data_IF_843119801732
#
_entry.id   IF_843119801732
#
_cell.length_a   1.000
_cell.length_b   1.000
_cell.length_c   1.000
_cell.angle_alpha   90.00
_cell.angle_beta   90.00
_cell.angle_gamma   90.00
#
_symmetry.space_group_name_H-M   'P 1'
#
loop_
_entity.id
_entity.type
_entity.pdbx_description
1 polymer ?
#
# COMPACT_ATOMS: atom_id res chain seq x y z
N UNK A 1 28.08 39.19 48.49
CA UNK A 1 28.40 37.73 48.55
C UNK A 1 29.07 37.17 49.04
N UNK A 2 29.28 36.00 50.21
CA UNK A 2 30.18 35.61 50.92
C UNK A 2 30.83 34.76 49.37
N UNK A 3 32.21 34.20 49.26
CA UNK A 3 32.83 34.01 48.63
C UNK A 3 32.60 32.55 48.45
N UNK A 4 32.20 31.51 49.25
CA UNK A 4 31.58 30.35 49.33
C UNK A 4 30.62 30.21 48.72
N UNK A 5 29.57 31.25 48.87
CA UNK A 5 28.55 30.73 48.57
C UNK A 5 27.91 31.37 47.30
N UNK A 6 29.09 31.72 46.60
CA UNK A 6 29.62 31.85 44.81
C UNK A 6 29.64 30.91 44.29
N UNK A 7 30.53 30.20 44.84
CA UNK A 7 31.22 28.90 44.67
C UNK A 7 30.41 28.26 44.09
N UNK A 8 29.30 27.91 45.56
CA UNK A 8 28.22 27.10 45.76
C UNK A 8 27.05 26.83 44.69
N UNK A 9 26.79 28.60 44.15
CA UNK A 9 25.83 28.51 43.10
C UNK A 9 26.53 28.06 42.07
N UNK A 10 27.67 28.74 41.54
CA UNK A 10 28.63 28.32 40.65
C UNK A 10 28.22 26.76 40.45
N UNK A 11 28.79 25.81 41.34
CA UNK A 11 28.79 24.87 40.66
C UNK A 11 27.32 24.14 40.92
N UNK A 12 26.62 24.51 41.47
CA UNK A 12 25.23 24.08 41.32
C UNK A 12 24.23 24.54 39.79
N UNK A 13 24.39 25.69 39.34
CA UNK A 13 24.57 26.20 37.76
C UNK A 13 24.95 25.38 36.90
N UNK A 14 26.43 24.93 37.24
CA UNK A 14 27.32 23.72 36.20
C UNK A 14 26.84 22.85 35.92
N UNK A 15 26.35 21.91 37.15
CA UNK A 15 25.79 20.84 37.34
C UNK A 15 24.48 20.66 36.66
N UNK A 16 23.68 21.87 37.16
CA UNK A 16 22.01 21.72 36.22
C UNK A 16 22.08 22.26 34.52
N UNK A 17 23.67 22.88 34.14
CA UNK A 17 23.99 22.88 32.91
C UNK A 17 24.31 21.87 32.28
N UNK A 18 24.93 21.04 32.71
CA UNK A 18 25.43 19.82 32.01
C UNK A 18 23.96 18.79 31.83
N UNK A 19 23.37 19.22 33.21
CA UNK A 19 22.31 17.85 32.86
C UNK A 19 21.51 17.85 32.14
N UNK A 20 21.12 18.93 32.14
CA UNK A 20 20.22 19.93 31.34
C UNK A 20 20.38 20.22 29.05
N UNK A 21 22.08 19.60 29.10
CA UNK A 21 22.72 20.11 28.17
C UNK A 21 22.39 21.11 27.41
N UNK A 22 22.23 22.28 28.59
CA UNK A 22 22.24 23.61 27.98
C UNK A 22 23.45 24.41 27.88
N UNK A 23 23.58 25.37 27.04
CA UNK A 23 24.67 25.53 26.40
C UNK A 23 25.39 27.01 27.54
N UNK A 24 24.33 27.90 27.51
CA UNK A 24 25.02 28.58 29.10
C UNK A 24 23.47 28.85 29.97
N UNK A 25 24.45 28.71 31.06
CA UNK A 25 22.93 28.97 32.16
C UNK A 25 23.56 29.85 33.50
N UNK A 26 23.05 31.38 33.52
CA UNK A 26 23.43 32.08 34.69
C UNK A 26 22.30 32.97 34.55
N UNK A 27 22.70 33.48 36.02
CA UNK A 27 21.89 34.21 36.54
C UNK A 27 22.30 35.87 36.10
N UNK A 28 21.21 36.58 36.02
CA UNK A 28 21.27 38.21 35.90
C UNK A 28 20.37 39.20 36.88
N UNK A 29 21.14 40.38 36.78
CA UNK A 29 20.41 41.55 37.86
C UNK A 29 20.57 42.99 37.01
N UNK A 30 19.61 43.90 37.41
CA UNK A 30 20.13 45.29 37.45
C UNK A 30 21.84 45.68 37.94
N UNK A 31 22.49 46.59 37.45
CA UNK A 31 23.22 47.22 38.04
C UNK A 31 22.27 48.67 38.85
N UNK A 32 23.42 49.61 39.75
CA UNK A 32 22.83 50.29 39.74
C UNK A 32 22.48 52.09 38.64
N UNK A 33 23.08 51.35 37.77
CA UNK A 33 22.75 52.40 36.23
C UNK A 33 21.41 52.11 35.23
N UNK A 34 20.89 51.03 36.12
CA UNK A 34 19.61 50.40 35.35
C UNK A 34 20.08 49.07 33.83
N UNK A 35 21.12 48.89 34.08
CA UNK A 35 22.12 47.84 32.97
C UNK A 35 21.76 46.44 33.36
N UNK A 36 21.60 45.41 32.38
CA UNK A 36 21.69 44.10 32.74
C UNK A 36 23.04 43.58 32.90
N UNK A 37 23.56 42.99 34.18
CA UNK A 37 24.68 42.41 34.46
C UNK A 37 24.74 40.98 34.67
N UNK A 38 26.07 39.90 34.36
CA UNK A 38 25.79 38.91 34.98
C UNK A 38 26.23 38.60 36.69
N UNK A 39 25.84 37.84 37.49
CA UNK A 39 25.62 37.57 38.84
C UNK A 39 26.28 36.57 38.97
N UNK A 40 25.67 35.68 38.54
CA UNK A 40 26.61 33.70 38.75
C UNK A 40 26.93 33.22 37.23
N UNK A 41 27.39 32.81 36.71
CA UNK A 41 27.45 32.02 35.14
C UNK A 41 28.18 30.65 35.48
N UNK A 42 27.07 30.03 34.97
CA UNK A 42 27.35 28.25 35.66
C UNK A 42 28.61 27.86 34.75
N UNK A 43 29.07 28.74 33.76
CA UNK A 43 30.39 27.98 33.29
C UNK A 43 31.45 28.05 34.40
N UNK A 44 32.48 27.00 34.02
CA UNK A 44 33.86 26.93 34.67
C UNK A 44 34.83 28.45 34.50
N UNK A 45 35.07 28.62 35.49
CA UNK A 45 36.03 30.14 35.24
C UNK A 45 37.28 30.22 34.17
N UNK A 46 37.69 28.46 34.11
CA UNK A 46 38.59 28.48 33.23
C UNK A 46 38.76 28.67 31.37
N UNK A 47 37.00 28.85 31.22
CA UNK A 47 36.64 28.79 30.19
C UNK A 47 36.50 29.80 29.67
N UNK A 48 36.74 29.77 28.24
CA UNK A 48 36.89 31.42 27.25
C UNK A 48 35.43 32.15 27.34
N UNK A 49 34.44 31.14 27.47
CA UNK A 49 33.41 32.17 27.46
C UNK A 49 32.63 32.77 28.79
N UNK A 50 33.48 31.99 29.66
CA UNK A 50 32.97 32.76 31.24
C UNK A 50 32.86 34.05 31.22
N UNK A 51 31.91 34.17 32.03
CA UNK A 51 31.46 35.98 32.66
C UNK A 51 31.69 36.16 34.21
N UNK A 52 32.24 36.90 34.24
CA UNK A 52 32.67 37.79 35.88
C UNK A 52 31.68 38.31 36.68
N UNK A 53 30.83 38.34 37.84
CA UNK A 53 29.80 39.16 38.33
C UNK A 53 30.38 40.56 37.94
N UNK A 54 29.01 41.19 37.45
CA UNK A 54 29.30 42.70 37.05
C UNK A 54 29.33 42.56 35.97
N UNK A 55 29.94 41.89 34.70
CA UNK A 55 30.05 41.83 33.65
C UNK A 55 29.11 42.41 32.90
N UNK A 56 28.80 43.11 31.90
CA UNK A 56 27.46 43.48 31.02
C UNK A 56 27.07 42.59 30.44
N UNK A 57 25.84 41.92 30.37
CA UNK A 57 25.18 41.64 29.29
C UNK A 57 25.35 42.59 27.92
N UNK A 58 25.37 41.02 26.80
CA UNK A 58 25.63 41.19 25.56
C UNK A 58 24.33 41.88 24.80
N UNK A 59 24.66 42.94 24.06
CA UNK A 59 23.24 43.86 23.60
C UNK A 59 22.53 43.41 22.49
N UNK A 60 22.68 41.93 22.23
CA UNK A 60 21.51 41.40 21.17
C UNK A 60 20.70 40.80 21.87
N UNK A 61 20.98 40.43 23.39
CA UNK A 61 19.94 40.14 24.41
C UNK A 61 19.27 40.76 25.16
N UNK A 62 19.96 42.12 25.50
CA UNK A 62 19.06 43.32 26.54
C UNK A 62 17.85 44.21 26.50
N UNK A 63 17.56 44.00 25.27
CA UNK A 63 16.13 43.99 25.24
C UNK A 63 14.69 42.69 26.07
N UNK A 64 15.54 41.41 25.76
CA UNK A 64 14.73 40.11 26.20
C UNK A 64 14.74 40.14 27.58
N UNK A 65 16.26 40.60 28.12
CA UNK A 65 16.47 40.28 29.88
C UNK A 65 15.65 41.69 30.53
N UNK A 66 16.24 42.77 29.83
CA UNK A 66 14.74 43.89 30.75
C UNK A 66 13.21 43.61 30.83
N UNK A 67 12.91 42.77 29.77
CA UNK A 67 11.11 42.51 29.93
C UNK A 67 11.15 41.22 31.17
N UNK A 68 12.56 40.66 31.12
CA UNK A 68 12.38 39.45 32.01
C UNK A 68 12.39 39.86 33.47
N UNK A 69 13.64 41.23 33.74
CA UNK A 69 13.77 41.28 35.01
C UNK A 69 12.55 42.24 35.52
N UNK A 70 11.93 42.82 34.54
CA UNK A 70 10.68 43.48 35.03
C UNK A 70 9.11 42.38 35.74
N UNK A 71 9.71 40.63 35.25
CA UNK A 71 9.05 39.94 35.89
C UNK A 71 8.02 39.50 35.11
N UNK A 72 8.36 39.73 33.64
CA UNK A 72 8.02 38.53 32.40
C UNK A 72 8.81 37.51 32.33
N UNK A 73 7.98 35.95 32.18
CA UNK A 73 8.88 35.21 31.73
C UNK A 73 9.18 35.05 29.82
N UNK A 74 10.39 35.22 29.54
CA UNK A 74 10.70 35.22 27.97
C UNK A 74 11.25 34.14 27.90
N UNK A 75 10.61 33.71 26.66
CA UNK A 75 10.95 32.47 25.57
C UNK A 75 11.21 33.38 23.65
N UNK A 76 12.42 32.78 23.57
CA UNK A 76 12.85 33.92 22.44
C UNK A 76 11.45 32.80 20.68
N UNK A 77 11.11 33.67 20.45
CA UNK A 77 10.17 33.07 19.35
C UNK A 77 10.83 32.45 17.92
N UNK A 78 12.44 32.61 18.23
CA UNK A 78 13.29 32.11 17.32
C UNK A 78 14.39 31.73 17.25
N UNK A 79 15.21 31.48 16.46
CA UNK A 79 16.54 31.77 16.23
C UNK A 79 17.22 33.25 16.82
N UNK A 80 17.92 33.40 17.80
CA UNK A 80 18.86 34.82 17.85
C UNK A 80 20.15 34.08 17.44
N UNK A 81 20.64 35.07 16.62
CA UNK A 81 21.98 35.46 16.38
C UNK A 81 22.72 36.27 16.94
N UNK A 82 23.61 35.64 18.21
CA UNK A 82 24.55 36.49 18.99
C UNK A 82 25.70 36.38 18.54
N UNK A 83 26.81 37.30 18.76
CA UNK A 83 28.42 36.49 18.66
C UNK A 83 28.87 35.49 18.95
N UNK A 84 27.99 34.76 20.46
CA UNK A 84 28.44 33.03 20.53
C UNK A 84 27.88 32.22 19.82
N UNK A 85 26.83 32.63 18.81
CA UNK A 85 26.33 32.11 17.42
C UNK A 85 25.00 31.82 17.79
N UNK A 86 24.42 30.99 16.91
CA UNK A 86 22.39 30.85 17.20
C UNK A 86 21.96 30.47 18.62
N UNK A 87 21.61 30.76 18.87
CA UNK A 87 20.84 30.29 20.12
C UNK A 87 19.57 30.68 20.35
N UNK A 88 18.36 29.57 20.99
CA UNK A 88 17.20 30.06 22.08
C UNK A 88 17.24 30.57 22.96
N UNK A 89 16.82 31.62 23.86
CA UNK A 89 16.52 31.57 25.11
C UNK A 89 15.87 31.51 26.03
N UNK A 90 15.86 31.39 27.08
CA UNK A 90 14.65 31.46 27.78
C UNK A 90 15.42 32.19 29.26
N UNK A 91 14.12 33.24 29.62
CA UNK A 91 14.76 34.21 30.58
C UNK A 91 13.37 33.77 32.20
N UNK A 92 13.62 33.17 33.25
CA UNK A 92 12.83 33.22 34.49
C UNK A 92 13.24 34.53 35.31
N UNK A 93 12.13 35.40 35.82
CA UNK A 93 12.63 36.42 36.82
C UNK A 93 12.67 35.20 38.42
N UNK A 94 13.23 35.67 38.93
CA UNK A 94 13.57 35.35 40.29
C UNK A 94 13.14 36.06 41.58
N UNK A 95 12.66 35.60 41.91
CA UNK A 95 12.11 36.33 43.42
C UNK A 95 12.13 36.13 44.82
N UNK A 96 12.27 37.26 45.90
CA UNK A 96 12.31 36.74 47.20
C UNK A 96 10.92 36.45 47.49
N UNK A 97 11.05 35.51 48.62
CA UNK A 97 9.38 35.37 49.05
C UNK A 97 8.78 36.42 49.99
N UNK A 98 8.02 36.90 49.21
CA UNK A 98 7.13 37.72 49.98
C UNK A 98 7.46 39.35 49.10
N UNK A 99 7.58 39.20 48.31
CA UNK A 99 8.49 39.82 47.38
C UNK A 99 7.73 40.48 45.90
N UNK A 100 6.95 41.44 45.52
CA UNK A 100 6.61 41.17 44.00
C UNK A 100 7.26 41.91 43.30
N UNK A 101 8.89 42.64 43.25
CA UNK A 101 9.44 42.96 42.34
C UNK A 101 10.55 41.51 41.87
N UNK A 102 11.08 41.37 40.73
CA UNK A 102 11.97 40.29 40.93
C UNK A 102 13.46 40.67 41.80
N UNK A 103 14.19 39.82 41.94
CA UNK A 103 15.59 40.42 42.43
C UNK A 103 16.54 40.05 41.25
N UNK A 104 15.93 39.41 40.17
CA UNK A 104 17.06 39.03 38.96
C UNK A 104 16.38 38.07 38.47
N UNK A 105 17.39 37.42 37.66
CA UNK A 105 16.81 36.04 36.37
C UNK A 105 17.56 35.25 36.22
N UNK A 106 16.88 34.17 35.77
CA UNK A 106 18.13 32.46 35.32
C UNK A 106 17.60 32.98 34.10
N UNK A 107 19.08 32.90 33.39
CA UNK A 107 18.90 32.59 32.13
C UNK A 107 19.26 31.07 31.45
N UNK A 108 18.64 30.61 30.55
CA UNK A 108 18.85 29.24 30.14
C UNK A 108 19.05 29.87 28.26
N UNK A 109 20.45 29.27 27.94
CA UNK A 109 20.69 29.25 26.15
C UNK A 109 21.21 28.35 25.67
N UNK A 110 20.39 27.56 24.75
CA UNK A 110 20.29 26.58 23.69
C UNK A 110 20.84 26.37 22.65
N UNK A 111 21.73 25.69 22.32
CA UNK A 111 22.36 25.86 20.72
C UNK A 111 21.20 25.60 19.54
N UNK A 112 21.06 26.67 18.96
CA UNK A 112 20.25 25.82 17.73
C UNK A 112 20.49 24.98 17.09
N UNK A 113 21.66 24.86 16.84
CA UNK A 113 22.04 24.01 15.46
C UNK A 113 21.54 22.61 16.17
N UNK A 114 22.42 21.99 17.23
CA UNK A 114 21.87 21.03 18.09
C UNK A 114 20.78 20.25 17.71
N UNK A 115 19.64 21.53 18.26
CA UNK A 115 18.31 21.41 18.06
C UNK A 115 17.91 21.53 16.77
N UNK A 116 18.23 22.13 15.80
CA UNK A 116 18.10 22.22 14.20
C UNK A 116 18.35 20.25 13.78
N UNK A 117 19.63 20.22 14.09
CA UNK A 117 20.02 18.81 13.70
C UNK A 117 19.43 17.43 13.95
N UNK A 118 18.91 17.64 15.45
CA UNK A 118 18.01 16.52 15.97
C UNK A 118 16.83 16.72 15.42
N UNK A 119 15.99 17.69 15.09
CA UNK A 119 14.78 18.15 14.29
C UNK A 119 15.27 17.06 12.94
N UNK A 120 15.70 17.46 12.24
CA UNK A 120 16.18 17.14 10.71
C UNK A 120 16.10 15.94 10.99
N UNK A 121 16.74 15.27 11.50
CA UNK A 121 17.27 13.59 11.54
C UNK A 121 15.86 13.01 12.16
N UNK A 122 15.18 13.43 13.05
CA UNK A 122 13.40 13.13 13.60
C UNK A 122 12.47 12.80 12.50
N UNK A 123 12.79 14.08 11.38
CA UNK A 123 11.77 14.58 10.21
C UNK A 123 12.39 13.35 9.17
N UNK A 124 13.44 13.26 8.91
CA UNK A 124 14.29 11.94 7.63
C UNK A 124 13.95 10.85 8.31
N UNK A 125 13.79 9.82 9.66
CA UNK A 125 13.49 8.74 10.19
C UNK A 125 12.00 8.73 9.86
N UNK A 126 11.33 9.74 10.42
CA UNK A 126 9.84 9.52 9.88
C UNK A 126 9.25 9.54 8.51
N UNK A 127 10.31 9.79 7.75
CA UNK A 127 9.44 10.16 6.29
C UNK A 127 10.23 8.50 5.58
N UNK A 128 11.51 8.55 6.19
CA UNK A 128 11.79 6.95 5.96
C UNK A 128 11.12 5.79 6.32
N UNK A 129 10.47 6.11 7.78
CA UNK A 129 9.53 4.60 8.12
C UNK A 129 8.22 4.89 7.45
N UNK A 130 7.56 6.14 6.97
CA UNK A 130 6.26 6.81 6.08
C UNK A 130 6.58 6.24 5.13
N UNK A 131 7.50 6.13 4.01
CA UNK A 131 8.01 5.46 2.96
C UNK A 131 7.50 3.85 2.67
N UNK A 132 8.59 3.10 3.34
CA UNK A 132 8.29 1.88 3.95
C UNK A 132 7.25 1.11 4.29
N UNK A 133 6.23 1.86 5.01
CA UNK A 133 4.87 1.14 5.60
C UNK A 133 4.14 1.54 4.00
N UNK A 134 4.37 2.54 3.77
CA UNK A 134 3.06 2.71 1.79
C UNK A 134 3.66 1.48 1.06
N UNK A 135 5.16 1.25 0.79
CA UNK A 135 5.44 0.62 0.23
C UNK A 135 5.33 -1.28 0.42
N UNK A 136 5.47 -1.39 1.73
CA UNK A 136 4.70 -2.96 2.14
C UNK A 136 3.31 -2.82 2.25
N UNK A 137 2.52 -1.44 2.15
CA UNK A 137 1.12 -1.71 1.95
C UNK A 137 0.50 -1.90 0.78
N UNK A 138 1.46 -0.93 -0.02
CA UNK A 138 0.99 -1.23 -1.76
C UNK A 138 1.54 -2.71 -2.53
N UNK A 139 2.62 -3.05 -1.59
CA UNK A 139 3.03 -4.71 -2.32
C UNK A 139 2.03 -5.71 -1.63
N UNK A 140 1.59 -5.44 -0.42
CA UNK A 140 0.60 -6.54 0.26
C UNK A 140 -0.70 -6.51 -0.80
N UNK A 141 -1.01 -5.13 -1.24
CA UNK A 141 -2.08 -4.93 -1.88
C UNK A 141 -2.27 -5.56 -2.89
N UNK A 142 -0.76 -5.28 -4.00
CA UNK A 142 -0.66 -6.11 -4.98
C UNK A 142 -0.88 -7.52 -5.07
N UNK A 143 -0.27 -8.04 -4.01
CA UNK A 143 0.04 -9.96 -3.87
C UNK A 143 -1.43 -10.27 -3.33
N UNK A 144 -2.45 -9.42 -3.00
CA UNK A 144 -4.09 -9.88 -3.15
C UNK A 144 -4.66 -9.62 -4.16
N UNK A 145 -4.43 -8.61 -4.73
CA UNK A 145 -4.32 -8.40 -5.68
C UNK A 145 -4.61 -9.50 -6.91
N UNK A 146 -3.18 -9.91 -6.97
CA UNK A 146 -3.20 -11.22 -7.93
C UNK A 146 -2.72 -12.42 -7.25
N UNK A 147 -3.44 -12.39 -6.10
CA UNK A 147 -3.67 -13.87 -5.31
C UNK A 147 -5.28 -14.52 -5.58
N UNK A 148 -6.15 -13.13 -5.21
CA UNK A 148 -7.18 -13.39 -4.96
C UNK A 148 -8.53 -12.95 -6.09
N UNK A 149 -8.06 -12.00 -6.36
CA UNK A 149 -9.07 -11.41 -7.04
C UNK A 149 -9.04 -11.35 -8.81
N UNK A 150 -7.75 -11.45 -9.65
CA UNK A 150 -7.40 -12.20 -10.81
C UNK A 150 -7.98 -13.69 -11.22
N UNK A 151 -8.21 -14.61 -10.09
CA UNK A 151 -8.42 -15.73 -10.86
C UNK A 151 -10.14 -15.95 -10.62
N UNK A 152 -10.75 -15.15 -9.72
CA UNK A 152 -12.08 -14.92 -9.31
C UNK A 152 -12.51 -14.05 -10.82
N UNK A 153 -12.12 -12.88 -10.98
CA UNK A 153 -12.53 -12.20 -12.41
C UNK A 153 -12.12 -13.21 -13.58
N UNK A 154 -11.49 -13.91 -13.65
CA UNK A 154 -10.85 -14.95 -14.88
C UNK A 154 -12.23 -16.01 -14.86
N UNK A 155 -12.23 -16.66 -13.93
CA UNK A 155 -13.32 -17.56 -14.00
C UNK A 155 -14.74 -17.05 -13.90
N UNK A 156 -15.37 -15.20 -13.91
CA UNK A 156 -16.05 -15.01 -13.92
C UNK A 156 -16.34 -14.52 -15.45
N UNK A 157 -14.68 -14.01 -15.92
CA UNK A 157 -15.57 -13.30 -17.43
C UNK A 157 -15.21 -14.54 -18.39
N UNK A 158 -14.59 -15.90 -18.07
CA UNK A 158 -14.53 -17.06 -19.14
C UNK A 158 -14.67 -18.37 -18.91
N UNK A 159 -16.20 -18.19 -17.93
CA UNK A 159 -16.79 -19.77 -17.37
C UNK A 159 -18.15 -19.09 -17.48
N UNK A 160 -19.22 -20.03 -18.10
CA UNK A 160 -20.24 -19.94 -18.36
C UNK A 160 -21.33 -20.97 -16.83
N UNK A 161 -21.65 -19.81 -16.06
CA UNK A 161 -22.33 -19.89 -15.08
C UNK A 161 -23.12 -21.07 -14.34
N UNK A 162 -24.06 -21.14 -15.49
CA UNK A 162 -24.82 -22.81 -15.35
C UNK A 162 -24.30 -23.86 -15.37
N UNK A 163 -23.33 -24.20 -16.74
CA UNK A 163 -22.68 -25.30 -16.84
C UNK A 163 -21.57 -25.47 -16.45
N UNK A 164 -20.46 -24.36 -15.62
CA UNK A 164 -19.29 -24.23 -15.63
C UNK A 164 -17.97 -24.78 -16.41
N UNK A 165 -18.88 -24.79 -17.60
CA UNK A 165 -17.27 -24.87 -18.58
C UNK A 165 -17.47 -23.46 -19.31
N UNK A 166 -16.39 -23.42 -20.27
CA UNK A 166 -16.02 -22.20 -20.85
C UNK A 166 -16.67 -21.40 -21.72
N UNK A 167 -17.06 -20.12 -21.33
CA UNK A 167 -18.41 -19.21 -22.06
C UNK A 167 -17.93 -19.04 -23.41
N UNK A 168 -18.66 -17.88 -24.49
CA UNK A 168 -18.36 -17.49 -25.45
C UNK A 168 -16.83 -17.20 -25.80
N UNK A 169 -16.59 -16.09 -24.65
CA UNK A 169 -15.49 -15.28 -24.57
C UNK A 169 -14.26 -16.01 -24.48
N UNK A 170 -14.21 -17.26 -23.47
CA UNK A 170 -13.48 -18.35 -23.47
C UNK A 170 -12.96 -19.21 -24.75
N UNK A 171 -14.11 -19.33 -25.78
CA UNK A 171 -13.69 -19.64 -27.10
C UNK A 171 -13.23 -18.68 -27.99
N UNK A 172 -13.27 -17.73 -28.03
CA UNK A 172 -13.03 -16.93 -28.81
C UNK A 172 -11.84 -16.53 -28.68
N UNK A 173 -11.20 -16.40 -27.15
CA UNK A 173 -10.05 -16.07 -26.76
C UNK A 173 -8.88 -17.48 -27.30
N UNK A 174 -9.35 -18.72 -27.32
CA UNK A 174 -8.48 -20.02 -27.16
C UNK A 174 -8.65 -20.07 -28.81
N UNK A 175 -9.94 -19.42 -29.49
CA UNK A 175 -9.00 -19.86 -30.94
C UNK A 175 -8.63 -18.92 -31.66
N UNK A 176 -8.30 -17.44 -31.25
CA UNK A 176 -7.18 -16.59 -31.48
C UNK A 176 -6.21 -16.93 -31.23
N UNK A 177 -5.92 -17.82 -29.92
CA UNK A 177 -4.38 -18.46 -29.15
C UNK A 177 -4.27 -19.87 -30.24
N UNK A 178 -5.17 -20.17 -30.78
CA UNK A 178 -4.91 -21.36 -31.95
C UNK A 178 -4.03 -20.94 -33.13
N UNK A 179 -5.25 -19.96 -33.42
CA UNK A 179 -4.50 -19.02 -34.66
C UNK A 179 -3.03 -18.42 -35.34
N UNK A 180 -2.69 -17.85 -33.61
CA UNK A 180 -1.66 -17.35 -33.33
C UNK A 180 -0.56 -18.75 -33.45
N UNK A 181 -0.89 -19.63 -33.21
CA UNK A 181 0.40 -21.37 -32.88
C UNK A 181 0.24 -22.09 -33.97
N UNK A 182 -0.45 -21.61 -35.62
CA UNK A 182 -0.52 -22.23 -36.59
C UNK A 182 1.04 -22.22 -37.50
N UNK A 183 1.44 -23.31 -38.01
CA UNK A 183 0.50 -24.56 -38.17
C UNK A 183 0.39 -26.22 -37.26
N UNK A 184 -0.31 -25.73 -36.65
CA UNK A 184 -1.07 -27.30 -35.61
C UNK A 184 -2.49 -27.47 -36.11
N UNK A 185 -2.60 -28.46 -36.92
CA UNK A 185 -4.15 -29.17 -36.67
C UNK A 185 -5.06 -28.87 -35.65
N UNK A 186 -6.08 -28.53 -35.89
CA UNK A 186 -7.22 -28.86 -34.41
C UNK A 186 -8.80 -28.94 -35.48
N UNK A 187 -9.55 -29.62 -34.89
CA UNK A 187 -10.55 -30.12 -34.90
C UNK A 187 -11.56 -28.95 -33.95
N UNK A 188 -12.74 -28.80 -34.49
CA UNK A 188 -13.93 -27.52 -34.18
C UNK A 188 -15.22 -29.07 -34.09
N UNK A 189 -15.83 -29.23 -32.77
CA UNK A 189 -17.02 -30.23 -32.84
C UNK A 189 -17.67 -29.12 -32.09
N UNK A 190 -18.98 -28.59 -33.37
CA UNK A 190 -20.39 -27.85 -32.85
C UNK A 190 -21.18 -28.81 -32.46
N UNK A 191 -22.06 -28.31 -31.54
CA UNK A 191 -22.95 -28.97 -30.32
C UNK A 191 -24.53 -28.20 -30.62
N UNK A 192 -25.57 -28.69 -30.39
CA UNK A 192 -27.07 -28.06 -30.68
C UNK A 192 -27.65 -28.97 -30.26
N UNK A 193 -28.23 -28.59 -28.81
CA UNK A 193 -28.99 -29.38 -28.13
C UNK A 193 -30.65 -29.29 -28.76
N UNK A 194 -31.05 -30.87 -29.06
CA UNK A 194 -32.83 -31.23 -29.94
C UNK A 194 -33.66 -30.55 -28.62
N UNK A 195 -34.34 -30.21 -28.92
CA UNK A 195 -36.01 -29.88 -28.34
C UNK A 195 -35.56 -29.23 -27.04
N UNK A 196 -34.92 -28.36 -27.02
CA UNK A 196 -35.06 -27.71 -25.56
C UNK A 196 -35.90 -26.92 -25.09
N UNK A 197 -36.53 -25.97 -26.38
CA UNK A 197 -37.69 -25.27 -26.27
C UNK A 197 -38.71 -25.96 -25.50
N UNK A 198 -39.20 -27.59 -26.47
CA UNK A 198 -39.93 -28.04 -25.93
C UNK A 198 -40.01 -29.24 -24.26
N UNK A 199 -38.67 -29.27 -23.85
CA UNK A 199 -38.43 -29.38 -22.82
C UNK A 199 -38.49 -28.42 -21.48
N UNK A 200 -38.55 -26.91 -22.19
CA UNK A 200 -38.99 -25.71 -21.18
C UNK A 200 -40.14 -25.93 -21.22
N UNK A 201 -40.85 -25.80 -22.02
CA UNK A 201 -42.32 -25.90 -22.23
C UNK A 201 -43.58 -26.97 -21.35
N UNK A 202 -42.34 -28.22 -21.18
CA UNK A 202 -43.20 -29.62 -20.47
C UNK A 202 -42.92 -29.53 -19.10
N UNK A 203 -41.32 -29.21 -19.13
CA UNK A 203 -41.12 -29.48 -17.75
C UNK A 203 -40.24 -28.28 -16.38
N UNK A 204 -40.63 -26.87 -17.42
CA UNK A 204 -40.11 -25.34 -16.97
C UNK A 204 -38.37 -25.60 -17.01
N UNK A 205 -38.32 -24.18 -16.79
CA UNK A 205 -36.93 -23.66 -17.13
C UNK A 205 -35.88 -24.08 -15.87
N UNK A 206 -36.05 -24.70 -15.09
CA UNK A 206 -35.39 -25.44 -13.94
C UNK A 206 -34.11 -26.58 -14.66
N UNK A 207 -35.56 -27.51 -15.78
CA UNK A 207 -35.80 -28.70 -16.22
C UNK A 207 -34.85 -28.41 -17.51
N UNK A 208 -34.73 -27.37 -18.25
CA UNK A 208 -34.15 -27.05 -19.33
C UNK A 208 -32.32 -26.53 -18.43
N UNK A 209 -32.62 -25.78 -17.90
CA UNK A 209 -31.42 -25.74 -16.97
C UNK A 209 -30.25 -26.89 -16.41
N UNK A 210 -31.49 -27.88 -16.07
CA UNK A 210 -30.83 -29.26 -15.96
C UNK A 210 -29.70 -30.22 -16.91
N UNK A 211 -31.18 -30.02 -17.97
CA UNK A 211 -30.63 -30.54 -19.36
C UNK A 211 -29.20 -30.11 -19.84
N UNK A 212 -29.24 -28.85 -19.78
CA UNK A 212 -27.65 -28.16 -20.07
C UNK A 212 -26.62 -28.14 -19.31
N UNK A 213 -26.90 -28.35 -18.10
CA UNK A 213 -25.83 -29.56 -17.16
C UNK A 213 -25.43 -30.14 -17.54
N UNK A 214 -26.57 -31.41 -17.65
CA UNK A 214 -26.07 -32.33 -18.07
C UNK A 214 -25.08 -32.30 -19.51
N UNK A 215 -25.79 -31.60 -20.66
CA UNK A 215 -24.97 -31.56 -21.73
C UNK A 215 -23.15 -31.33 -21.36
N UNK A 216 -22.93 -30.26 -20.49
CA UNK A 216 -21.80 -29.90 -19.73
C UNK A 216 -20.92 -30.69 -19.27
N UNK A 217 -21.68 -31.53 -18.30
CA UNK A 217 -21.75 -32.88 -17.76
C UNK A 217 -20.85 -33.82 -18.65
N UNK A 218 -21.54 -34.34 -19.67
CA UNK A 218 -21.17 -35.18 -20.93
C UNK A 218 -19.85 -34.71 -21.11
N UNK A 219 -19.59 -33.11 -21.83
CA UNK A 219 -18.49 -32.74 -22.33
C UNK A 219 -17.43 -32.91 -21.36
N UNK A 220 -17.61 -32.59 -20.32
CA UNK A 220 -16.34 -32.85 -19.55
C UNK A 220 -15.84 -34.36 -18.57
N UNK A 221 -17.09 -35.23 -19.38
CA UNK A 221 -16.31 -36.32 -18.15
C UNK A 221 -16.64 -37.90 -19.51
N UNK A 222 -16.97 -37.59 -20.44
CA UNK A 222 -17.38 -38.90 -21.59
C UNK A 222 -16.29 -38.81 -22.51
N UNK A 223 -15.50 -39.37 -22.82
CA UNK A 223 -14.81 -39.59 -24.17
C UNK A 223 -14.90 -39.54 -25.45
N UNK A 224 -14.21 -39.47 -26.19
CA UNK A 224 -13.14 -38.62 -26.51
C UNK A 224 -13.12 -37.05 -25.70
N UNK A 225 -14.53 -36.72 -25.67
CA UNK A 225 -14.59 -35.66 -25.59
C UNK A 225 -14.31 -34.79 -24.20
N UNK A 226 -13.75 -35.12 -23.20
CA UNK A 226 -13.30 -34.87 -22.21
C UNK A 226 -11.63 -34.59 -22.75
N UNK A 227 -11.48 -35.12 -23.74
CA UNK A 227 -9.71 -34.76 -24.05
C UNK A 227 -9.76 -33.39 -24.38
N UNK A 228 -11.00 -32.48 -25.50
CA UNK A 228 -10.99 -31.82 -25.83
C UNK A 228 -11.33 -30.38 -24.86
N UNK A 229 -11.28 -28.92 -25.08
CA UNK A 229 -11.66 -27.52 -24.82
C UNK A 229 -12.82 -27.50 -24.75
N UNK A 230 -14.19 -27.76 -23.50
CA UNK A 230 -15.40 -27.35 -24.49
C UNK A 230 -16.10 -26.28 -23.57
N UNK A 231 -17.08 -25.67 -24.35
CA UNK A 231 -17.12 -24.38 -24.33
C UNK A 231 -19.07 -24.25 -24.40
N UNK A 232 -19.84 -23.16 -24.09
CA UNK A 232 -20.99 -23.03 -24.20
C UNK A 232 -21.25 -21.39 -25.17
N UNK A 233 -21.63 -21.79 -26.31
CA UNK A 233 -21.57 -20.25 -27.12
C UNK A 233 -22.58 -19.64 -27.21
N UNK A 234 -23.95 -20.48 -27.03
CA UNK A 234 -25.22 -19.64 -26.60
C UNK A 234 -25.69 -20.44 -26.07
N UNK A 235 -27.49 -20.55 -26.30
CA UNK A 235 -28.78 -20.99 -25.22
C UNK A 235 -28.09 -22.47 -25.09
N UNK A 236 -28.07 -22.98 -26.33
CA UNK A 236 -28.63 -24.81 -26.53
C UNK A 236 -27.02 -25.06 -27.32
N UNK A 237 -25.88 -24.44 -27.76
CA UNK A 237 -24.98 -24.27 -28.52
C UNK A 237 -23.66 -24.77 -27.80
N UNK A 238 -23.49 -25.63 -28.23
CA UNK A 238 -21.97 -25.96 -27.60
C UNK A 238 -20.90 -26.14 -28.24
N UNK A 239 -19.62 -25.98 -28.03
CA UNK A 239 -18.94 -26.33 -28.78
C UNK A 239 -17.42 -26.91 -28.05
N UNK A 240 -16.58 -27.99 -28.90
CA UNK A 240 -15.31 -28.24 -28.23
C UNK A 240 -14.21 -28.25 -29.12
N UNK A 241 -13.22 -28.11 -28.72
CA UNK A 241 -11.59 -27.88 -29.06
C UNK A 241 -10.67 -29.04 -28.93
N UNK A 242 -10.19 -29.26 -30.40
CA UNK A 242 -9.19 -30.53 -29.84
C UNK A 242 -8.17 -30.17 -31.05
N UNK A 243 -7.01 -30.38 -30.19
CA UNK A 243 -5.48 -30.22 -30.95
C UNK A 243 -5.00 -31.48 -30.96
N UNK A 244 -4.26 -31.50 -32.36
CA UNK A 244 -3.82 -33.29 -32.78
C UNK A 244 -4.67 -34.45 -33.07
N UNK A 245 -5.85 -33.89 -33.02
CA UNK A 245 -6.86 -35.35 -32.87
C UNK A 245 -6.48 -35.71 -34.52
N UNK A 246 -6.70 -36.90 -34.92
CA UNK A 246 -6.91 -37.24 -36.16
C UNK A 246 -8.69 -37.46 -36.39
N UNK A 247 -9.12 -36.72 -37.29
CA UNK A 247 -10.52 -36.04 -37.93
C UNK A 247 -10.88 -38.18 -37.84
N UNK A 248 -10.39 -38.85 -38.84
CA UNK A 248 -11.46 -40.41 -38.66
C UNK A 248 -11.57 -41.09 -37.29
N UNK A 249 -10.55 -40.65 -36.62
CA UNK A 249 -10.62 -41.54 -35.56
C UNK A 249 -11.52 -40.33 -34.58
N UNK A 250 -11.56 -39.27 -34.55
CA UNK A 250 -12.35 -38.80 -33.81
C UNK A 250 -13.83 -38.68 -34.06
N UNK A 251 -14.24 -39.13 -35.58
CA UNK A 251 -15.51 -38.69 -35.65
C UNK A 251 -16.11 -40.54 -35.53
N UNK A 252 -15.57 -41.94 -35.49
CA UNK A 252 -15.94 -42.73 -34.75
C UNK A 252 -15.94 -42.64 -33.27
N UNK A 253 -15.08 -41.88 -32.57
CA UNK A 253 -15.42 -41.87 -31.15
C UNK A 253 -17.10 -40.98 -31.08
N UNK A 254 -16.90 -39.82 -31.62
CA UNK A 254 -17.91 -39.36 -31.42
C UNK A 254 -19.53 -39.50 -31.83
N UNK A 255 -19.60 -41.00 -32.86
CA UNK A 255 -20.71 -41.55 -32.42
C UNK A 255 -21.12 -42.27 -31.73
N UNK A 256 -20.34 -42.65 -30.89
CA UNK A 256 -20.21 -43.44 -29.14
C UNK A 256 -20.72 -42.34 -28.51
N UNK A 257 -20.06 -41.33 -28.14
CA UNK A 257 -20.67 -40.38 -27.71
C UNK A 257 -21.71 -39.77 -27.63
N UNK A 258 -22.54 -39.36 -28.97
CA UNK A 258 -23.44 -39.66 -29.37
C UNK A 258 -24.41 -40.21 -29.09
N UNK A 259 -24.55 -41.84 -28.74
CA UNK A 259 -25.43 -42.90 -28.58
C UNK A 259 -25.22 -42.49 -26.88
N UNK A 260 -24.05 -42.61 -25.70
CA UNK A 260 -24.06 -42.12 -24.69
C UNK A 260 -24.92 -40.93 -24.55
N UNK A 261 -25.11 -39.65 -24.90
CA UNK A 261 -26.13 -39.01 -24.77
C UNK A 261 -27.61 -39.48 -24.80
N UNK A 262 -27.91 -40.17 -25.52
CA UNK A 262 -29.20 -41.04 -25.52
C UNK A 262 -29.31 -41.67 -24.48
N UNK A 263 -28.40 -41.92 -23.46
CA UNK A 263 -28.16 -42.62 -22.84
C UNK A 263 -28.45 -41.68 -21.41
N UNK A 264 -28.23 -40.52 -21.45
CA UNK A 264 -28.06 -40.04 -20.15
C UNK A 264 -29.68 -39.10 -20.07
N UNK A 265 -30.19 -39.54 -19.29
CA UNK A 265 -31.60 -38.67 -18.31
C UNK A 265 -31.46 -37.74 -17.81
N UNK A 266 -32.52 -36.68 -18.07
CA UNK A 266 -33.03 -35.45 -17.76
C UNK A 266 -34.53 -35.56 -17.91
N UNK A 267 -35.16 -36.23 -15.86
CA UNK A 267 -36.82 -36.13 -16.06
C UNK A 267 -36.95 -36.37 -17.22
N UNK A 268 -36.19 -38.29 -17.34
CA UNK A 268 -36.97 -39.25 -18.10
C UNK A 268 -36.91 -38.45 -19.58
N UNK A 269 -36.20 -37.64 -19.92
CA UNK A 269 -36.24 -37.17 -21.30
C UNK A 269 -34.39 -37.60 -21.72
N UNK A 270 -34.08 -38.43 -22.80
CA UNK A 270 -32.48 -38.18 -23.25
C UNK A 270 -32.23 -37.30 -23.51
N UNK A 271 -30.86 -36.76 -23.37
CA UNK A 271 -30.01 -35.49 -23.83
C UNK A 271 -29.73 -36.01 -25.00
N UNK A 272 -30.36 -35.37 -26.16
CA UNK A 272 -30.38 -35.59 -27.93
C UNK A 272 -29.19 -33.95 -28.25
N UNK A 273 -28.55 -34.40 -29.00
CA UNK A 273 -28.30 -33.11 -29.72
C UNK A 273 -27.85 -33.86 -31.21
N UNK A 274 -27.46 -32.28 -31.91
CA UNK A 274 -26.90 -32.25 -32.90
C UNK A 274 -25.73 -32.30 -33.09
N UNK A 275 -24.86 -32.38 -33.67
CA UNK A 275 -23.18 -32.26 -34.31
C UNK A 275 -22.45 -31.89 -35.94
N UNK A 276 -21.47 -31.31 -35.84
CA UNK A 276 -20.99 -31.42 -36.81
C UNK A 276 -19.59 -30.98 -36.38
N UNK A 277 -18.30 -31.57 -37.25
CA UNK A 277 -17.31 -31.28 -37.29
C UNK A 277 -17.09 -30.63 -38.46
N UNK A 278 -15.33 -29.33 -38.06
CA UNK A 278 -15.11 -28.79 -38.64
C UNK A 278 -13.37 -29.04 -38.26
N UNK A 279 -12.44 -29.66 -39.26
CA UNK A 279 -10.94 -29.92 -39.41
C UNK A 279 -10.03 -28.46 -39.95
N UNK A 280 -8.90 -28.17 -39.30
CA UNK A 280 -8.12 -27.37 -40.37
C UNK A 280 -6.72 -28.28 -39.76
N UNK A 281 -6.27 -28.51 -41.27
CA UNK A 281 -5.01 -29.52 -41.40
C UNK A 281 -4.16 -28.29 -42.77
N UNK A 282 -3.07 -27.64 -41.83
CA UNK A 282 -2.47 -27.06 -42.59
C UNK A 282 -1.42 -27.06 -43.64
N UNK A 283 -1.17 -28.51 -43.86
CA UNK A 283 -1.02 -29.23 -45.41
C UNK A 283 -2.33 -28.85 -46.40
N UNK A 284 -3.16 -28.97 -45.91
CA UNK A 284 -4.20 -28.51 -47.27
C UNK A 284 -5.22 -27.34 -47.37
N UNK A 285 -4.98 -26.64 -46.12
CA UNK A 285 -5.31 -25.31 -46.14
C UNK A 285 -4.48 -23.95 -45.95
N UNK A 286 -4.58 -24.08 -47.26
CA UNK A 286 -3.91 -22.45 -47.97
C UNK A 286 -4.35 -21.14 -47.45
N UNK A 287 -4.28 -20.92 -45.94
CA UNK A 287 -4.21 -19.39 -45.56
C UNK A 287 -6.00 -19.72 -44.53
N UNK A 288 -6.00 -18.84 -43.88
CA UNK A 288 -7.42 -17.72 -43.13
C UNK A 288 -8.75 -18.54 -43.07
N UNK A 289 -8.72 -18.87 -41.93
CA UNK A 289 -9.68 -19.59 -41.02
C UNK A 289 -10.80 -18.80 -41.43
N UNK A 290 -10.82 -17.85 -42.54
CA UNK A 290 -12.67 -16.97 -42.41
C UNK A 290 -13.09 -17.20 -43.40
N UNK A 291 -12.54 -18.83 -44.14
CA UNK A 291 -13.46 -19.34 -45.62
C UNK A 291 -13.94 -20.48 -45.04
N UNK A 292 -13.83 -20.59 -43.86
CA UNK A 292 -14.73 -22.46 -43.77
C UNK A 292 -15.60 -21.71 -43.00
#
# INVERSE_FOLDING_TARGET
MRRDTYQDMQSMLDNIRQIANVRYLYTAKFNDRGQPMYLVDGLPPNSSDFRSPGDLIEQDIVPMLNRCLSGELIESDGVLNTEWGAIFLTCMPAYTIGEAEPIGAVVMEFNADVIYKSKLRAMLYSGALALVIVGGCTFITMLCLRRLATPFYKKLAYTDMLTGIGNRTAFELELKNLEKRLPHPFTIVAYDLNYMKRINDTYGHAAGDAYLRRMAHLLMREEPVSRGLSFRIGGDEFVTLFEGEEEETLLRELEVFHMAGAQAEVNGEPVTFAYGVASYDPALDKGSLHNT
#
